data_IF_955177524578
#
_entry.id   IF_955177524578
#
_cell.length_a   1.000
_cell.length_b   1.000
_cell.length_c   1.000
_cell.angle_alpha   90.00
_cell.angle_beta   90.00
_cell.angle_gamma   90.00
#
_symmetry.space_group_name_H-M   'P 1'
#
loop_
_entity.id
_entity.type
_entity.pdbx_description
1 polymer ?
#
# COMPACT_ATOMS: atom_id res chain seq x y z
N UNK A 1 23.62 -8.80 -34.56
CA UNK A 1 22.28 -8.15 -34.31
C UNK A 1 20.83 -8.98 -35.44
N UNK A 2 20.13 -9.41 -34.89
CA UNK A 2 19.11 -10.53 -35.70
C UNK A 2 17.98 -10.11 -36.83
N UNK A 3 17.55 -10.60 -37.57
CA UNK A 3 16.66 -9.46 -38.65
C UNK A 3 15.40 -9.43 -37.68
N UNK A 4 15.22 -9.88 -36.77
CA UNK A 4 13.91 -9.31 -36.27
C UNK A 4 14.24 -7.98 -35.12
N UNK A 5 15.34 -7.75 -34.63
CA UNK A 5 15.86 -6.70 -34.05
C UNK A 5 15.92 -5.51 -35.17
N UNK A 6 16.71 -5.95 -36.04
CA UNK A 6 16.49 -4.93 -37.25
C UNK A 6 15.50 -4.36 -37.85
N UNK A 7 14.47 -5.14 -37.68
CA UNK A 7 13.02 -4.86 -38.31
C UNK A 7 12.50 -3.71 -37.29
N UNK A 8 12.61 -4.31 -36.11
CA UNK A 8 11.95 -3.24 -34.78
C UNK A 8 12.71 -2.29 -34.57
N UNK A 9 14.10 -1.77 -35.31
CA UNK A 9 14.52 -0.90 -35.02
C UNK A 9 13.94 0.24 -36.30
N UNK A 10 13.89 -0.68 -37.53
CA UNK A 10 13.37 0.64 -38.02
C UNK A 10 11.89 1.22 -38.07
N UNK A 11 10.73 0.26 -37.88
CA UNK A 11 9.60 0.49 -37.45
C UNK A 11 9.50 1.59 -35.94
N UNK A 12 10.34 1.07 -35.42
CA UNK A 12 10.69 2.34 -34.41
C UNK A 12 10.91 3.93 -34.68
N UNK A 13 11.95 3.75 -35.59
CA UNK A 13 12.44 5.26 -36.62
C UNK A 13 11.29 5.59 -37.56
N UNK A 14 10.52 4.93 -38.41
CA UNK A 14 9.24 5.12 -38.70
C UNK A 14 7.88 5.85 -38.03
N UNK A 15 7.60 5.11 -36.62
CA UNK A 15 6.96 5.99 -36.01
C UNK A 15 7.19 7.36 -35.70
N UNK A 16 8.57 7.09 -35.38
CA UNK A 16 9.17 8.83 -34.59
C UNK A 16 8.91 9.58 -35.45
N UNK A 17 9.13 9.59 -36.52
CA UNK A 17 9.16 10.02 -37.98
C UNK A 17 7.54 10.54 -38.04
N UNK A 18 6.75 9.70 -38.06
CA UNK A 18 5.33 10.18 -37.96
C UNK A 18 4.42 10.69 -36.76
N UNK A 19 5.31 10.20 -35.53
CA UNK A 19 4.82 11.56 -34.28
C UNK A 19 5.37 13.04 -33.76
N UNK A 20 6.58 13.16 -34.96
CA UNK A 20 6.89 14.20 -34.67
C UNK A 20 7.65 14.09 -33.33
N UNK A 21 7.90 13.24 -32.68
CA UNK A 21 8.66 12.71 -31.25
C UNK A 21 9.17 11.56 -31.64
N UNK A 22 9.99 11.56 -30.52
CA UNK A 22 10.80 10.38 -29.50
C UNK A 22 9.53 9.30 -29.23
N UNK A 23 9.40 7.94 -29.89
CA UNK A 23 7.49 7.10 -29.44
C UNK A 23 8.11 6.92 -27.94
N UNK A 24 6.70 7.12 -27.05
CA UNK A 24 6.33 6.65 -25.54
C UNK A 24 5.99 5.21 -26.00
N UNK A 25 6.04 4.41 -25.14
CA UNK A 25 5.32 3.20 -24.72
C UNK A 25 3.57 3.21 -25.43
N UNK A 26 3.17 4.55 -24.28
CA UNK A 26 1.33 4.48 -25.14
C UNK A 26 1.47 4.74 -26.16
N UNK A 27 1.64 5.34 -27.14
CA UNK A 27 1.73 5.78 -28.66
C UNK A 27 2.10 4.30 -29.57
N UNK A 28 2.87 3.47 -28.77
CA UNK A 28 3.30 2.44 -29.97
C UNK A 28 3.28 0.99 -29.36
N UNK A 29 1.77 0.37 -28.56
CA UNK A 29 1.89 -0.40 -27.57
C UNK A 29 2.58 -1.88 -27.75
N UNK A 30 2.17 -2.31 -29.24
CA UNK A 30 2.39 -3.44 -30.11
C UNK A 30 3.54 -3.50 -30.06
N UNK A 31 4.66 -2.55 -30.72
CA UNK A 31 6.12 -2.22 -31.33
C UNK A 31 6.47 -2.21 -29.65
N UNK A 32 6.43 -1.48 -28.48
CA UNK A 32 7.07 -1.26 -27.49
C UNK A 32 6.89 -3.20 -26.44
N UNK A 33 5.86 -3.88 -26.98
CA UNK A 33 6.50 -5.54 -26.87
C UNK A 33 7.43 -5.96 -26.92
N UNK A 34 7.16 -5.80 -28.74
CA UNK A 34 8.56 -6.40 -29.22
C UNK A 34 9.59 -6.10 -29.04
N UNK A 35 9.66 -4.81 -28.34
CA UNK A 35 11.51 -4.24 -28.03
C UNK A 35 11.87 -5.03 -26.46
N UNK A 36 10.37 -5.41 -25.61
CA UNK A 36 11.32 -5.90 -24.41
C UNK A 36 11.40 -7.50 -24.90
N UNK A 37 10.61 -8.18 -25.70
CA UNK A 37 11.04 -9.55 -25.68
C UNK A 37 12.41 -9.17 -26.72
N UNK A 38 12.89 -8.83 -27.33
CA UNK A 38 13.99 -8.88 -28.35
C UNK A 38 15.49 -8.13 -27.45
N UNK A 39 14.79 -6.90 -26.97
CA UNK A 39 15.76 -6.58 -26.50
C UNK A 39 15.87 -6.05 -25.29
N UNK A 40 14.83 -6.39 -24.52
CA UNK A 40 14.95 -6.26 -22.63
C UNK A 40 14.37 -5.41 -21.97
N UNK A 41 14.16 -4.14 -22.99
CA UNK A 41 14.01 -2.59 -22.75
C UNK A 41 13.81 -2.07 -23.93
N UNK A 42 12.52 -1.34 -23.56
CA UNK A 42 12.25 -0.22 -24.95
C UNK A 42 13.20 0.91 -24.89
N UNK A 43 13.49 1.76 -24.14
CA UNK A 43 15.25 2.25 -23.99
C UNK A 43 16.04 1.64 -25.17
N UNK A 44 16.12 0.50 -24.75
CA UNK A 44 17.36 0.07 -25.19
C UNK A 44 17.37 -0.04 -26.69
N UNK A 45 16.01 -0.60 -27.27
CA UNK A 45 15.73 -0.43 -28.20
C UNK A 45 15.78 1.30 -28.93
N UNK A 46 14.86 1.45 -28.36
CA UNK A 46 15.35 3.30 -28.81
C UNK A 46 16.51 3.80 -28.49
N UNK A 47 17.66 3.48 -28.18
CA UNK A 47 19.44 3.60 -28.20
C UNK A 47 19.84 3.05 -29.28
N UNK A 48 19.42 1.73 -29.41
CA UNK A 48 19.81 1.50 -30.57
C UNK A 48 19.63 2.02 -31.83
N UNK A 49 18.13 2.72 -31.95
CA UNK A 49 17.15 3.32 -33.06
C UNK A 49 18.31 4.71 -33.17
N UNK A 50 18.77 5.15 -32.43
CA UNK A 50 19.39 6.39 -32.80
C UNK A 50 18.06 7.80 -31.85
N UNK A 51 17.14 6.96 -31.48
CA UNK A 51 16.41 7.96 -30.72
C UNK A 51 16.37 8.48 -29.56
N UNK A 52 16.13 9.56 -29.39
CA UNK A 52 16.09 10.78 -28.00
C UNK A 52 15.13 9.52 -26.83
N UNK A 53 16.41 9.18 -25.91
CA UNK A 53 15.20 8.73 -24.42
C UNK A 53 15.07 9.76 -23.61
N UNK A 54 13.89 10.01 -23.53
CA UNK A 54 13.16 10.92 -22.31
C UNK A 54 13.26 9.77 -20.57
N UNK A 55 14.53 9.85 -20.18
CA UNK A 55 14.55 9.30 -18.70
C UNK A 55 14.19 10.33 -17.75
N UNK A 56 12.38 10.28 -17.14
CA UNK A 56 11.60 11.01 -16.12
C UNK A 56 12.55 10.03 -15.03
N UNK A 57 14.05 10.59 -14.70
CA UNK A 57 14.03 10.23 -13.51
C UNK A 57 13.77 11.07 -12.51
N UNK A 58 12.77 10.39 -11.23
CA UNK A 58 12.53 11.84 -10.54
C UNK A 58 13.64 11.45 -8.91
N UNK A 59 14.56 12.09 -9.57
CA UNK A 59 15.66 12.13 -8.66
C UNK A 59 15.87 12.92 -7.28
N UNK A 60 14.21 14.12 -7.64
CA UNK A 60 14.83 14.96 -6.69
C UNK A 60 13.86 14.69 -5.63
N UNK A 61 14.22 13.90 -4.45
CA UNK A 61 13.17 13.99 -3.24
C UNK A 61 13.31 15.40 -2.45
N UNK A 62 11.92 15.49 -1.80
CA UNK A 62 11.90 16.90 -0.95
C UNK A 62 13.01 16.00 0.50
N UNK A 63 13.75 17.52 0.78
CA UNK A 63 14.85 17.70 2.22
C UNK A 63 14.10 16.57 3.15
N UNK A 64 13.14 16.69 3.41
CA UNK A 64 12.35 15.17 4.63
C UNK A 64 12.01 14.35 3.96
N UNK A 65 11.85 13.55 3.03
CA UNK A 65 11.20 12.37 2.07
C UNK A 65 11.56 11.14 3.10
N UNK A 66 13.01 11.04 3.60
CA UNK A 66 13.38 10.14 4.70
C UNK A 66 13.32 10.35 5.82
N UNK A 67 12.94 11.50 6.53
CA UNK A 67 12.12 11.47 7.75
C UNK A 67 11.08 10.58 8.28
N UNK A 68 11.46 9.94 9.68
CA UNK A 68 9.75 9.44 10.11
C UNK A 68 9.15 10.69 10.60
N UNK A 69 8.16 10.75 10.02
CA UNK A 69 7.12 11.70 10.23
C UNK A 69 5.78 11.25 10.36
N UNK A 70 4.61 11.97 10.44
CA UNK A 70 3.54 11.69 10.40
C UNK A 70 2.60 11.40 9.25
N UNK A 71 3.38 11.70 8.20
CA UNK A 71 2.47 11.46 6.69
C UNK A 71 3.41 10.33 6.31
N UNK A 72 4.97 9.65 6.90
CA UNK A 72 5.30 8.30 6.65
C UNK A 72 4.64 7.43 7.33
N UNK A 73 3.78 7.61 8.74
CA UNK A 73 2.79 6.63 9.49
C UNK A 73 1.86 6.36 8.50
N UNK A 74 1.22 7.48 8.23
CA UNK A 74 -0.29 7.59 7.38
C UNK A 74 -0.41 6.61 6.37
N UNK A 75 1.14 6.88 5.75
CA UNK A 75 1.15 5.60 4.87
C UNK A 75 1.54 4.30 4.95
N UNK A 76 2.54 4.01 5.69
CA UNK A 76 2.56 2.86 6.32
C UNK A 76 1.63 1.68 6.85
N UNK A 77 0.80 2.77 7.37
CA UNK A 77 -0.59 2.39 8.35
C UNK A 77 -1.55 1.74 6.59
N UNK A 78 -1.35 2.67 6.27
CA UNK A 78 -2.58 1.86 4.69
C UNK A 78 -1.50 1.05 4.03
N UNK A 79 -0.39 0.91 4.11
CA UNK A 79 0.52 -0.46 3.44
C UNK A 79 0.14 -1.92 4.13
N UNK A 80 -0.02 -1.28 5.46
CA UNK A 80 0.08 -2.37 6.05
C UNK A 80 -1.84 -2.93 6.32
N UNK A 81 -2.47 -2.00 6.17
CA UNK A 81 -4.32 -2.34 6.00
C UNK A 81 -4.33 -2.56 4.43
N UNK A 82 -5.01 -1.53 3.83
CA UNK A 82 -5.69 -1.52 2.59
C UNK A 82 -4.63 -1.54 1.43
N UNK A 83 -3.13 -1.91 1.55
CA UNK A 83 -2.29 -1.43 0.38
C UNK A 83 -1.16 -2.53 0.40
N UNK A 84 -0.27 -2.88 -0.33
CA UNK A 84 0.77 -3.75 -0.70
C UNK A 84 2.30 -3.22 -1.02
N UNK A 85 3.29 -3.60 -0.64
CA UNK A 85 4.59 -3.61 -0.71
C UNK A 85 4.74 -4.59 -1.09
N UNK A 86 5.20 -4.31 -2.78
CA UNK A 86 5.82 -5.59 -3.42
C UNK A 86 7.22 -6.50 -2.92
N UNK A 87 6.51 -7.74 -3.27
CA UNK A 87 7.82 -8.61 -3.00
C UNK A 87 9.45 -8.56 -3.47
N UNK A 88 8.93 -8.06 -4.85
CA UNK A 88 10.22 -7.56 -5.73
C UNK A 88 10.71 -6.14 -5.86
N UNK A 89 9.98 -5.26 -4.32
CA UNK A 89 10.51 -4.43 -4.07
C UNK A 89 10.53 -2.95 -4.86
N UNK A 90 9.71 -3.40 -6.11
CA UNK A 90 9.71 -2.09 -7.12
C UNK A 90 8.88 -1.02 -7.19
N UNK A 91 8.02 -1.51 -5.96
CA UNK A 91 6.93 -0.35 -5.95
C UNK A 91 5.71 -0.84 -4.86
N UNK A 92 5.04 0.02 -4.27
CA UNK A 92 3.80 -0.44 -4.06
C UNK A 92 2.00 0.02 -4.44
N UNK A 93 1.55 -0.84 -3.72
CA UNK A 93 0.17 -0.32 -4.53
C UNK A 93 -1.21 0.03 -3.33
N UNK A 94 -1.92 0.95 -3.01
CA UNK A 94 -2.95 1.36 -1.94
C UNK A 94 -4.58 1.05 -2.76
N UNK A 95 -5.10 0.59 -1.76
CA UNK A 95 -6.65 0.11 -2.36
C UNK A 95 -7.84 0.93 -1.83
N UNK A 96 -8.64 1.47 -2.41
CA UNK A 96 -10.41 2.16 -1.75
C UNK A 96 -11.57 1.93 -2.68
N UNK A 97 -12.26 1.80 -1.71
CA UNK A 97 -13.66 1.80 -2.65
C UNK A 97 -14.03 3.09 -2.81
N UNK A 98 -13.04 4.47 -2.04
CA UNK A 98 -13.65 5.97 -2.55
C UNK A 98 -12.32 6.26 -3.17
N UNK A 99 -12.89 6.70 -3.94
CA UNK A 99 -11.29 7.75 -5.09
C UNK A 99 -11.06 8.71 -4.00
N UNK A 100 -11.74 9.48 -3.11
CA UNK A 100 -11.60 10.58 -2.14
C UNK A 100 -10.59 10.63 -2.15
N UNK A 101 -10.36 9.41 -0.67
CA UNK A 101 -9.38 8.54 0.17
C UNK A 101 -8.19 8.04 -0.45
N UNK A 102 -7.91 7.84 -2.09
CA UNK A 102 -6.86 7.72 -2.33
C UNK A 102 -6.19 9.49 -3.09
N UNK A 103 -6.72 10.25 -3.27
CA UNK A 103 -6.39 11.70 -3.83
C UNK A 103 -5.82 12.33 -2.48
N UNK A 104 -6.65 11.95 -1.52
CA UNK A 104 -5.95 12.43 0.08
C UNK A 104 -4.63 11.89 -0.25
N UNK A 105 -4.46 10.52 -0.12
CA UNK A 105 -3.11 9.69 0.48
C UNK A 105 -2.14 10.17 -1.04
N UNK A 106 -2.76 10.37 -1.90
CA UNK A 106 -1.46 11.18 -3.16
C UNK A 106 -1.07 12.50 -2.69
N UNK A 107 -1.89 13.32 -2.36
CA UNK A 107 -1.78 14.22 -1.60
C UNK A 107 -0.11 14.56 -0.71
N UNK A 108 -0.38 13.32 -0.06
CA UNK A 108 0.28 12.90 1.35
C UNK A 108 1.49 12.64 0.61
N UNK A 109 1.43 11.62 -0.22
CA UNK A 109 2.56 10.44 -0.84
C UNK A 109 3.65 11.38 -1.67
N UNK A 110 2.72 12.83 -2.30
CA UNK A 110 3.38 13.98 -2.90
C UNK A 110 4.24 14.82 -2.14
N UNK A 111 3.29 15.32 -1.48
CA UNK A 111 3.92 15.82 -0.07
C UNK A 111 5.90 15.30 0.21
N UNK A 112 5.26 13.88 0.62
CA UNK A 112 6.09 13.06 1.10
C UNK A 112 7.42 12.99 0.55
N UNK A 113 7.05 12.38 -0.95
CA UNK A 113 8.29 12.01 -1.43
C UNK A 113 8.13 12.96 -2.92
N UNK A 114 7.69 13.51 -3.45
CA UNK A 114 7.87 14.31 -4.75
C UNK A 114 7.23 13.47 -5.51
N UNK A 115 6.45 12.45 -5.96
CA UNK A 115 5.60 11.36 -6.56
C UNK A 115 4.71 11.59 -6.89
N UNK A 116 4.11 11.46 -8.28
CA UNK A 116 2.57 11.17 -8.41
C UNK A 116 2.32 9.77 -9.13
N UNK A 117 1.49 9.03 -8.55
CA UNK A 117 1.30 7.92 -8.86
C UNK A 117 0.77 7.44 -10.04
N UNK A 118 -0.42 6.07 -10.37
CA UNK A 118 -0.71 5.90 -11.52
C UNK A 118 -1.97 5.20 -10.69
N UNK A 119 -2.65 5.86 -11.44
CA UNK A 119 -4.20 5.44 -10.94
C UNK A 119 -4.89 3.92 -11.89
N UNK A 120 -5.80 3.52 -11.21
CA UNK A 120 -6.98 2.07 -11.73
C UNK A 120 -7.87 1.79 -11.49
N UNK A 121 -8.46 0.54 -11.98
CA UNK A 121 -9.33 0.08 -11.27
C UNK A 121 -8.54 -1.25 -10.53
N UNK A 122 -9.14 -1.56 -9.21
CA UNK A 122 -9.21 -2.54 -8.40
C UNK A 122 -9.77 -3.90 -8.98
N UNK A 123 -9.06 -5.20 -8.56
CA UNK A 123 -9.23 -6.40 -9.22
C UNK A 123 -10.40 -6.94 -8.04
N UNK A 124 -10.93 -6.55 -7.60
CA UNK A 124 -11.87 -7.09 -6.43
C UNK A 124 -13.31 -7.10 -6.56
N UNK A 125 -14.61 -7.78 -6.20
CA UNK A 125 -15.70 -7.73 -6.23
C UNK A 125 -16.27 -6.05 -5.89
N UNK A 126 -17.04 -5.48 -6.59
CA UNK A 126 -17.49 -4.07 -6.33
C UNK A 126 -16.43 -3.40 -7.06
N UNK A 127 -16.84 -1.83 -6.78
CA UNK A 127 -16.06 -0.59 -7.20
C UNK A 127 -15.02 -0.28 -6.64
N UNK A 128 -13.69 -0.85 -6.77
CA UNK A 128 -12.39 -0.40 -5.96
C UNK A 128 -11.69 0.21 -6.89
N UNK A 129 -10.77 1.65 -6.56
CA UNK A 129 -9.80 1.99 -7.02
C UNK A 129 -8.67 1.37 -6.27
N UNK A 130 -7.34 1.73 -7.20
CA UNK A 130 -5.79 1.41 -7.06
C UNK A 130 -5.00 2.81 -7.43
N UNK A 131 -4.46 2.72 -6.72
CA UNK A 131 -3.26 3.77 -6.48
C UNK A 131 -2.00 3.39 -6.48
N UNK A 132 -0.89 3.81 -7.64
CA UNK A 132 -0.08 2.53 -7.80
C UNK A 132 1.94 3.81 -7.64
N UNK A 133 2.77 3.47 -6.97
CA UNK A 133 3.90 4.23 -7.27
C UNK A 133 4.80 2.92 -7.44
N UNK A 134 5.95 3.55 -8.33
CA UNK A 134 6.97 2.49 -8.48
C UNK A 134 8.35 3.35 -8.32
N UNK A 135 8.92 2.87 -7.48
CA UNK A 135 10.15 3.87 -7.32
C UNK A 135 11.21 3.12 -5.67
N UNK A 136 12.23 2.04 -6.28
CA UNK A 136 13.30 1.41 -5.42
C UNK A 136 13.68 2.10 -4.22
N UNK A 137 14.13 3.35 -4.39
CA UNK A 137 14.47 3.78 -3.22
C UNK A 137 13.55 4.15 -2.10
N UNK A 138 11.98 4.70 -2.59
CA UNK A 138 11.08 4.55 -1.33
C UNK A 138 10.76 3.66 -1.09
N UNK A 139 10.52 2.03 -1.90
CA UNK A 139 10.27 1.63 -1.11
C UNK A 139 11.15 0.62 -0.34
N UNK A 140 12.54 0.58 -0.53
CA UNK A 140 13.08 0.14 0.08
C UNK A 140 13.38 0.88 1.69
N UNK A 141 13.34 2.31 2.07
CA UNK A 141 12.60 2.89 2.73
C UNK A 141 11.58 2.56 3.52
N UNK A 142 10.21 2.47 2.70
CA UNK A 142 9.26 2.06 3.60
C UNK A 142 9.41 0.81 4.06
N UNK A 143 10.26 -0.41 3.76
CA UNK A 143 10.40 -1.67 4.21
C UNK A 143 11.01 -1.69 5.86
N UNK A 144 12.32 -0.94 5.42
CA UNK A 144 13.29 -0.51 6.34
C UNK A 144 12.39 0.18 7.66
N UNK A 145 11.47 1.52 7.36
CA UNK A 145 10.44 1.56 8.11
C UNK A 145 10.35 0.60 8.74
N UNK A 146 9.66 -0.66 8.66
CA UNK A 146 9.28 -1.77 9.23
C UNK A 146 7.34 -1.63 8.57
N UNK A 147 7.50 -1.82 7.45
CA UNK A 147 6.35 -1.51 6.12
C UNK A 147 6.01 -3.21 6.12
N UNK A 148 4.90 -4.03 6.06
CA UNK A 148 5.21 -5.40 5.75
C UNK A 148 5.23 -5.82 4.25
N UNK A 149 5.85 -6.54 3.90
CA UNK A 149 6.55 -7.11 2.31
C UNK A 149 5.29 -7.88 2.06
N UNK A 150 4.39 -8.10 0.70
CA UNK A 150 4.28 -9.23 0.19
C UNK A 150 3.18 -9.46 0.84
N UNK A 151 2.36 -10.69 0.92
CA UNK A 151 1.42 -11.41 1.50
C UNK A 151 1.16 -11.27 2.93
N UNK A 152 0.10 -10.16 3.70
CA UNK A 152 0.77 -9.87 4.86
C UNK A 152 -0.42 -10.96 6.04
N UNK A 153 -1.67 -12.08 4.59
CA UNK A 153 -1.76 -13.12 5.74
C UNK A 153 -0.83 -13.84 6.12
N UNK A 154 0.05 -13.78 5.36
CA UNK A 154 1.23 -15.51 5.26
C UNK A 154 2.54 -14.54 5.68
N UNK A 155 2.67 -13.69 6.28
CA UNK A 155 4.24 -12.38 6.67
C UNK A 155 4.14 -12.74 7.67
N UNK A 156 4.78 -12.54 8.73
CA UNK A 156 4.76 -12.15 10.24
C UNK A 156 5.18 -10.61 10.03
N UNK A 157 4.43 -9.40 11.20
CA UNK A 157 4.80 -8.44 10.95
C UNK A 157 4.25 -7.77 12.25
N UNK A 158 5.04 -6.91 13.29
CA UNK A 158 3.94 -6.07 14.33
C UNK A 158 4.50 -4.60 13.72
N UNK A 159 3.59 -3.78 14.46
CA UNK A 159 4.03 -2.09 14.27
C UNK A 159 4.97 -1.71 14.79
N UNK A 160 6.12 -0.89 13.87
CA UNK A 160 7.11 -0.25 14.43
C UNK A 160 7.50 0.24 15.44
N UNK A 161 8.14 -0.16 16.39
CA UNK A 161 8.73 0.68 18.04
C UNK A 161 9.18 2.24 17.48
N UNK A 162 9.33 2.56 16.68
CA UNK A 162 9.54 3.78 16.72
C UNK A 162 7.83 4.26 16.55
N UNK A 163 6.97 3.80 15.93
CA UNK A 163 5.65 4.00 16.27
C UNK A 163 4.84 4.21 16.85
N UNK A 164 5.04 2.63 17.98
CA UNK A 164 4.86 2.36 19.09
C UNK A 164 4.67 3.94 20.39
N UNK A 165 6.17 4.26 19.91
CA UNK A 165 6.75 4.78 21.52
C UNK A 165 6.58 6.13 21.23
N UNK A 166 6.37 7.40 19.97
CA UNK A 166 5.99 8.14 20.01
C UNK A 166 4.32 8.34 19.90
N UNK A 167 4.00 9.12 20.86
CA UNK A 167 2.13 9.51 21.15
C UNK A 167 1.75 9.73 20.29
N UNK A 168 2.18 10.97 19.29
CA UNK A 168 1.72 11.30 18.13
C UNK A 168 1.68 10.29 16.66
N UNK A 169 2.50 9.77 16.56
CA UNK A 169 2.79 8.32 15.11
C UNK A 169 1.58 7.29 15.89
N UNK A 170 1.97 6.68 17.47
CA UNK A 170 0.50 5.48 17.71
C UNK A 170 -0.51 6.12 17.27
N UNK A 171 -1.11 7.19 17.78
CA UNK A 171 -2.38 8.11 17.42
C UNK A 171 -2.45 8.00 16.08
N UNK A 172 -2.19 8.28 15.38
CA UNK A 172 -2.01 8.33 13.76
C UNK A 172 -2.25 6.99 12.78
N UNK A 173 -1.01 5.88 13.49
CA UNK A 173 -0.68 4.84 12.86
C UNK A 173 -2.91 4.05 13.47
N UNK A 174 -3.08 4.36 14.68
CA UNK A 174 -4.18 3.77 15.30
C UNK A 174 -5.36 4.37 14.13
N UNK A 175 -5.47 5.83 13.88
CA UNK A 175 -6.87 6.17 13.33
C UNK A 175 -6.76 5.83 12.11
N UNK A 176 -5.55 5.40 11.34
CA UNK A 176 -5.53 4.94 10.43
C UNK A 176 -5.95 3.43 9.47
N UNK A 177 -5.07 2.45 10.61
CA UNK A 177 -5.70 1.10 10.75
C UNK A 177 -7.34 1.16 11.17
N UNK A 178 -7.48 1.48 12.12
CA UNK A 178 -9.29 1.26 12.27
C UNK A 178 -9.99 2.12 11.18
N UNK A 179 -9.40 2.95 10.52
CA UNK A 179 -10.02 3.67 9.42
C UNK A 179 -10.19 2.75 8.17
N UNK A 180 -9.41 1.91 8.15
CA UNK A 180 -9.17 0.59 7.00
C UNK A 180 -10.17 -0.83 7.41
N UNK A 181 -9.97 -1.25 8.71
CA UNK A 181 -9.78 -2.52 9.34
C UNK A 181 -10.97 -2.28 10.19
N UNK A 182 -11.00 -1.15 10.74
CA UNK A 182 -12.54 -1.28 12.05
C UNK A 182 -13.35 -1.02 11.24
N UNK A 183 -14.48 -1.70 11.75
CA UNK A 183 -16.07 -1.43 11.99
C UNK A 183 -17.02 -1.16 12.99
N UNK A 184 -17.72 -0.01 12.96
CA UNK A 184 -18.95 0.62 14.00
C UNK A 184 -20.01 -0.14 13.35
N UNK A 185 -20.10 -0.45 14.44
CA UNK A 185 -22.52 -0.97 14.18
C UNK A 185 -22.50 -0.80 15.70
N UNK A 186 -24.21 -0.51 15.72
CA UNK A 186 -25.17 -0.03 17.02
C UNK A 186 -26.21 -1.50 17.02
N UNK A 187 -25.78 -2.03 18.36
CA UNK A 187 -26.55 -3.53 18.73
C UNK A 187 -27.98 -2.79 18.93
N UNK A 188 -28.96 -4.16 19.13
CA UNK A 188 -30.40 -4.06 18.81
C UNK A 188 -30.76 -3.04 20.33
N UNK A 189 -29.57 -3.68 21.39
CA UNK A 189 -29.80 -1.95 22.16
C UNK A 189 -29.65 -0.74 22.36
N UNK A 190 -29.22 -0.63 21.25
CA UNK A 190 -28.71 1.02 20.80
C UNK A 190 -27.35 1.18 21.39
N UNK A 191 -26.72 0.15 22.15
CA UNK A 191 -25.01 0.26 21.88
C UNK A 191 -24.50 0.78 20.85
N UNK A 192 -23.42 1.27 20.77
CA UNK A 192 -22.22 1.34 19.63
C UNK A 192 -21.20 0.51 20.37
N UNK A 193 -20.64 0.26 19.07
CA UNK A 193 -19.27 -1.03 18.92
C UNK A 193 -18.47 -0.93 18.14
N UNK A 194 -16.97 -0.72 18.34
CA UNK A 194 -16.31 -0.31 17.21
C UNK A 194 -14.62 -1.78 17.86
N UNK A 195 -14.85 -2.54 16.49
CA UNK A 195 -14.04 -3.83 16.63
C UNK A 195 -13.31 -2.89 15.15
N UNK A 196 -12.02 -4.15 15.56
CA UNK A 196 -11.09 -4.60 14.42
C UNK A 196 -10.71 -5.84 14.13
N UNK A 197 -10.46 -6.38 12.70
CA UNK A 197 -10.42 -7.84 12.56
C UNK A 197 -9.11 -8.03 11.74
N UNK A 198 -8.49 -8.35 11.57
CA UNK A 198 -7.26 -8.97 10.74
C UNK A 198 -7.43 -10.77 10.49
N UNK A 199 -6.95 -10.74 9.03
CA UNK A 199 -6.93 -12.10 8.64
C UNK A 199 -5.61 -12.84 8.67
N UNK A 200 -4.92 -13.92 8.85
CA UNK A 200 -3.66 -14.26 9.14
C UNK A 200 -3.70 -16.28 8.99
N UNK A 201 -2.83 -16.55 8.33
CA UNK A 201 -2.94 -17.78 8.03
C UNK A 201 -3.19 -18.78 9.62
N UNK A 202 -3.57 -19.98 9.36
CA UNK A 202 -3.39 -20.34 10.97
C UNK A 202 -2.05 -20.72 11.31
N UNK A 203 -1.04 -21.04 10.67
CA UNK A 203 0.46 -21.16 10.97
C UNK A 203 1.04 -19.80 11.43
N UNK A 204 0.71 -18.92 11.36
CA UNK A 204 0.84 -17.67 12.07
C UNK A 204 -0.05 -16.71 13.32
N UNK A 205 -0.96 -17.86 13.44
CA UNK A 205 -1.94 -17.29 14.42
C UNK A 205 -1.32 -16.40 15.38
N UNK A 206 -0.32 -16.87 16.29
CA UNK A 206 0.52 -16.33 17.47
C UNK A 206 1.12 -14.94 17.34
N UNK A 207 1.63 -14.68 15.75
CA UNK A 207 2.28 -13.64 15.31
C UNK A 207 1.22 -12.53 15.00
N UNK A 208 0.12 -13.23 14.92
CA UNK A 208 -1.22 -12.42 14.70
C UNK A 208 -2.01 -11.76 15.97
N UNK A 209 -1.84 -12.63 16.59
CA UNK A 209 -2.22 -12.28 17.94
C UNK A 209 -1.17 -11.31 18.68
N UNK A 210 -0.09 -11.36 18.82
CA UNK A 210 0.85 -10.56 18.82
C UNK A 210 1.20 -9.21 18.54
N UNK A 211 0.59 -9.23 16.91
CA UNK A 211 0.01 -7.81 16.98
C UNK A 211 -1.07 -7.43 16.89
N UNK A 212 -2.38 -7.81 17.58
CA UNK A 212 -3.43 -7.41 17.86
C UNK A 212 -3.21 -7.11 19.20
N UNK A 213 -2.52 -7.74 19.84
CA UNK A 213 -1.59 -7.15 21.33
C UNK A 213 -1.27 -5.95 21.78
N UNK A 214 -0.15 -5.65 20.15
CA UNK A 214 0.51 -4.24 20.26
C UNK A 214 -0.58 -2.82 19.88
N UNK A 215 -1.75 -3.32 18.85
CA UNK A 215 -2.23 -2.53 19.29
C UNK A 215 -3.27 -1.93 20.11
N UNK A 216 -3.57 -3.23 21.04
CA UNK A 216 -4.33 -2.78 22.25
C UNK A 216 -3.07 -2.38 23.64
N UNK A 217 -1.85 -2.39 23.16
CA UNK A 217 -1.49 -1.66 24.07
C UNK A 217 -1.07 -0.65 24.14
N UNK A 218 -1.22 0.02 22.56
CA UNK A 218 -1.22 1.33 21.86
C UNK A 218 -2.68 2.17 22.33
N UNK A 219 -3.31 1.45 22.20
CA UNK A 219 -5.03 2.34 22.99
C UNK A 219 -4.78 2.23 24.10
N UNK A 220 -4.03 1.34 25.26
CA UNK A 220 -4.30 1.37 26.20
C UNK A 220 -3.42 2.81 26.86
N UNK A 221 -2.22 3.05 26.04
CA UNK A 221 -1.65 4.69 26.55
C UNK A 221 -2.53 6.00 25.71
N UNK A 222 -3.67 5.91 25.44
CA UNK A 222 -4.72 6.76 25.27
C UNK A 222 -5.92 6.45 26.21
N UNK A 223 -5.56 5.29 27.01
CA UNK A 223 -6.54 4.98 28.63
C UNK A 223 -8.16 4.66 27.47
N UNK A 224 -8.08 3.36 26.69
CA UNK A 224 -8.50 2.91 26.26
C UNK A 224 -8.75 1.50 26.25
N UNK A 225 -9.86 0.97 26.78
CA UNK A 225 -10.30 0.25 27.22
C UNK A 225 -10.67 -1.03 26.30
N UNK A 226 -10.37 -2.23 25.72
CA UNK A 226 -10.87 -3.41 25.13
C UNK A 226 -10.77 -4.33 25.11
N UNK A 227 -11.78 -5.51 24.86
CA UNK A 227 -11.90 -7.06 25.37
C UNK A 227 -10.62 -7.72 25.00
N UNK A 228 -10.70 -8.82 25.21
CA UNK A 228 -9.72 -9.69 24.99
C UNK A 228 -9.79 -10.03 24.10
N UNK A 229 -8.36 -10.97 22.74
CA UNK A 229 -8.63 -11.17 21.95
C UNK A 229 -9.29 -12.53 21.61
N UNK A 230 -10.23 -12.43 20.51
CA UNK A 230 -9.89 -13.85 20.02
C UNK A 230 -9.82 -14.12 18.99
N UNK A 231 -9.86 -15.66 18.26
CA UNK A 231 -10.30 -15.72 16.97
C UNK A 231 -11.48 -16.40 16.52
N UNK A 232 -12.23 -15.84 15.43
CA UNK A 232 -13.51 -16.45 14.64
C UNK A 232 -12.81 -17.46 13.35
N UNK A 233 -13.55 -18.20 12.99
CA UNK A 233 -13.48 -18.66 11.89
C UNK A 233 -13.30 -17.90 10.57
N UNK A 234 -12.24 -18.30 9.82
CA UNK A 234 -11.73 -17.23 8.59
C UNK A 234 -12.38 -18.56 7.18
N UNK A 235 -11.51 -18.53 6.11
CA UNK A 235 -11.80 -19.07 4.89
C UNK A 235 -10.72 -20.15 4.87
N UNK A 236 -10.79 -20.22 3.40
CA UNK A 236 -9.89 -21.44 2.92
C UNK A 236 -9.95 -20.55 1.55
N UNK A 237 -8.38 -20.37 1.19
CA UNK A 237 -7.63 -19.60 0.34
C UNK A 237 -7.59 -20.53 -0.93
N UNK A 238 -7.39 -19.87 -2.26
CA UNK A 238 -6.85 -20.56 -3.46
C UNK A 238 -6.24 -21.55 -3.56
N UNK A 239 -5.06 -21.28 -2.72
CA UNK A 239 -3.60 -21.99 -2.36
C UNK A 239 -3.93 -22.92 -1.34
N UNK A 240 -5.08 -23.08 -0.88
CA UNK A 240 -5.44 -24.23 0.05
C UNK A 240 -4.56 -23.82 1.79
N UNK A 241 -4.18 -22.50 1.76
CA UNK A 241 -4.24 -22.42 2.90
C UNK A 241 -5.41 -21.48 3.82
N UNK A 242 -5.45 -21.95 5.14
CA UNK A 242 -6.53 -21.94 6.07
C UNK A 242 -5.91 -20.31 6.65
N UNK A 243 -7.02 -19.52 6.49
CA UNK A 243 -6.92 -18.30 7.35
C UNK A 243 -8.37 -18.52 8.75
N UNK A 244 -7.89 -17.64 9.51
CA UNK A 244 -8.60 -17.20 10.68
C UNK A 244 -8.13 -15.89 10.50
N UNK A 245 -9.98 -15.33 11.87
CA UNK A 245 -9.95 -13.93 11.62
C UNK A 245 -9.39 -13.42 12.88
N UNK A 246 -8.74 -12.69 13.64
CA UNK A 246 -8.19 -11.99 14.80
C UNK A 246 -9.02 -11.11 15.53
N UNK A 247 -9.18 -10.98 16.21
CA UNK A 247 -9.88 -9.43 16.48
C UNK A 247 -10.27 -9.09 18.36
N UNK A 248 -10.26 -7.73 18.09
CA UNK A 248 -10.86 -7.30 19.47
C UNK A 248 -11.64 -6.16 19.43
N UNK A 249 -12.34 -5.65 20.27
CA UNK A 249 -13.54 -4.76 20.38
C UNK A 249 -12.60 -3.44 21.23
N UNK A 250 -13.19 -2.53 20.77
CA UNK A 250 -13.27 -1.13 22.21
C UNK A 250 -14.27 -1.68 23.06
N UNK A 251 -14.53 -1.66 24.49
CA UNK A 251 -15.46 -2.15 25.06
C UNK A 251 -16.27 -0.38 25.18
N UNK A 252 -17.38 -0.89 25.39
CA UNK A 252 -18.66 -0.20 24.92
C UNK A 252 -18.95 1.12 25.97
N UNK A 253 -17.91 1.20 27.13
CA UNK A 253 -17.64 2.36 28.10
C UNK A 253 -16.74 3.30 27.12
N UNK A 254 -16.17 2.95 26.29
CA UNK A 254 -14.70 3.64 25.47
C UNK A 254 -14.95 3.90 24.64
N UNK A 255 -16.38 3.85 23.89
CA UNK A 255 -16.52 4.05 22.01
C UNK A 255 -16.18 5.67 21.96
N UNK A 256 -16.92 5.78 23.24
CA UNK A 256 -16.63 7.58 22.91
C UNK A 256 -15.24 8.15 22.98
N UNK A 257 -14.63 7.40 24.24
CA UNK A 257 -13.25 7.76 24.41
C UNK A 257 -12.36 7.46 23.35
N UNK A 258 -12.85 6.88 22.55
CA UNK A 258 -11.83 6.20 21.46
C UNK A 258 -12.02 7.26 20.14
N UNK A 259 -12.97 7.39 19.91
CA UNK A 259 -13.48 8.68 18.82
C UNK A 259 -12.98 9.72 19.02
N UNK A 260 -13.21 10.30 19.84
CA UNK A 260 -12.30 11.74 20.61
C UNK A 260 -10.85 11.85 20.78
N UNK A 261 -10.53 10.49 20.99
CA UNK A 261 -9.31 10.97 21.83
C UNK A 261 -8.23 10.55 20.77
N UNK A 262 -8.97 9.27 19.44
CA UNK A 262 -8.26 8.42 18.19
C UNK A 262 -8.58 9.88 16.99
N UNK A 263 -9.77 10.38 17.14
CA UNK A 263 -9.88 11.16 16.29
C UNK A 263 -10.57 10.21 15.32
N UNK A 264 -11.44 8.92 15.35
CA UNK A 264 -11.22 7.68 14.04
C UNK A 264 -12.97 9.01 13.89
N UNK A 265 -12.86 8.50 12.94
CA UNK A 265 -14.76 9.07 11.98
C UNK A 265 -14.75 8.00 10.46
N UNK A 266 -15.79 7.10 10.64
CA UNK A 266 -16.25 6.37 9.78
C UNK A 266 -17.51 6.60 9.29
#
# INVERSE_FOLDING_TARGET
>A
MNKIQLKILKDLKKEAKKLGHSPKRRDIPVLAWKCYSHFGSFNKAKKKAGLKIVNIRVVNFPKNAFKLDTDLVTIISFLTADGHLYKDLKGFHLYSNNKAVLNRLEKIIYKKFGLKGIYGEGSGYGKCFRYKIFNKKIVLFLRDSGTPVGDKMITSFDVPKWIKENKEFAKEYLKTIFYCEGSKYKRLNGKEEIRINFNKSERLLNDGIKFMNSLKNMLKNFDIETTNVWVSKGNVRKDGEITKQINFKVKSSDVNKFINKISWIK
#
